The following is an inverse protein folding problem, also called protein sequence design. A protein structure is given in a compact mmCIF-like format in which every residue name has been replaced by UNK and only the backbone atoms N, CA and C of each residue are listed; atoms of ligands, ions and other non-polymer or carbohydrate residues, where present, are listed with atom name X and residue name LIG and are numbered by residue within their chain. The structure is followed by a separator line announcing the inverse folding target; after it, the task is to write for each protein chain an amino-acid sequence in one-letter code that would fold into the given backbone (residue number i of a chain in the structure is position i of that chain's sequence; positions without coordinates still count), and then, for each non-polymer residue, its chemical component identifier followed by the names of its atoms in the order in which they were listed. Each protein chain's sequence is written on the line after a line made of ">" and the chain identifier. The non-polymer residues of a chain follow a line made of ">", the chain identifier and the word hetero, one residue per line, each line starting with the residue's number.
data_IF_159781051406
#
_entry.id   IF_159781051406
#
_cell.length_a   1.000
_cell.length_b   1.000
_cell.length_c   1.000
_cell.angle_alpha   90.00
_cell.angle_beta   90.00
_cell.angle_gamma   90.00
#
_symmetry.space_group_name_H-M   'P 1'
#
loop_
_entity.id
_entity.type
_entity.pdbx_description
1 polymer ?
#
# COMPACT_ATOMS: atom_id res chain seq x y z
N UNK A 1 5.19 18.43 -8.90
CA UNK A 1 5.50 17.75 -7.31
C UNK A 1 6.69 17.53 -7.91
N UNK A 2 7.94 17.79 -7.25
CA UNK A 2 9.15 17.07 -7.90
C UNK A 2 9.44 16.58 -6.43
N UNK A 3 9.32 15.35 -6.67
CA UNK A 3 8.95 14.29 -5.86
C UNK A 3 9.09 12.79 -6.82
N UNK A 4 9.17 11.75 -6.18
CA UNK A 4 8.90 10.46 -6.62
C UNK A 4 7.53 9.83 -5.19
N UNK A 5 6.86 9.22 -5.81
CA UNK A 5 5.48 8.98 -4.75
C UNK A 5 5.27 7.23 -4.50
N UNK A 6 5.74 7.10 -3.29
CA UNK A 6 5.68 5.68 -3.05
C UNK A 6 3.94 5.62 -2.34
N UNK A 7 3.07 5.01 -3.08
CA UNK A 7 1.80 4.88 -2.06
C UNK A 7 1.63 3.59 -1.30
N UNK A 8 1.43 3.85 0.14
CA UNK A 8 1.06 2.57 0.64
C UNK A 8 0.00 2.04 0.42
N UNK A 9 -0.01 0.67 0.36
CA UNK A 9 -1.73 0.03 0.59
C UNK A 9 -1.72 -1.17 1.53
N UNK A 10 -2.96 -1.45 2.28
CA UNK A 10 -3.03 -2.63 2.71
C UNK A 10 -4.79 -2.65 3.04
N UNK A 11 -5.40 -3.81 2.47
CA UNK A 11 -6.46 -3.95 1.98
C UNK A 11 -7.47 -4.43 3.51
N UNK A 12 -6.74 -4.66 4.25
CA UNK A 12 -7.93 -4.65 5.80
C UNK A 12 -7.58 -3.71 6.69
N UNK A 13 -7.09 -2.19 6.41
CA UNK A 13 -7.43 -0.92 7.00
C UNK A 13 -8.55 -0.43 6.18
N UNK A 14 -10.00 -0.84 7.13
CA UNK A 14 -11.10 -0.53 6.50
C UNK A 14 -11.92 0.61 7.67
N UNK A 15 -12.90 0.90 6.90
CA UNK A 15 -13.92 2.37 8.04
C UNK A 15 -14.84 1.08 8.36
N UNK A 16 -15.02 0.85 9.62
CA UNK A 16 -15.92 -0.55 10.08
C UNK A 16 -17.06 -0.01 10.36
N UNK A 17 -17.12 1.15 10.19
CA UNK A 17 -18.82 1.88 11.02
C UNK A 17 -19.59 0.88 10.38
N UNK A 18 -20.81 0.34 11.69
CA UNK A 18 -21.60 -0.13 11.25
C UNK A 18 -23.00 1.57 10.51
N UNK A 19 -23.31 1.34 9.74
CA UNK A 19 -24.33 2.06 8.40
C UNK A 19 -25.69 1.56 9.93
N UNK A 20 -26.09 2.87 10.37
CA UNK A 20 -27.19 2.69 11.05
C UNK A 20 -28.40 2.02 10.55
N UNK A 21 -28.15 1.37 8.89
CA UNK A 21 -29.17 1.07 7.65
C UNK A 21 -29.02 -0.02 7.31
N UNK A 22 -29.00 -1.02 7.90
CA UNK A 22 -28.96 -2.36 7.19
C UNK A 22 -30.35 -2.87 6.91
N UNK A 23 -30.81 -2.46 6.25
CA UNK A 23 -32.21 -2.98 5.38
C UNK A 23 -31.45 -3.40 4.10
N UNK A 24 -32.09 -4.72 3.69
CA UNK A 24 -31.84 -5.92 2.81
C UNK A 24 -32.40 -5.38 1.51
N UNK A 25 -32.69 -4.30 0.57
CA UNK A 25 -32.85 -4.18 -0.10
C UNK A 25 -32.25 -3.47 -1.27
N UNK A 26 -31.81 -4.36 -1.95
CA UNK A 26 -30.79 -3.50 -3.76
C UNK A 26 -31.13 -2.44 -4.31
N UNK A 27 -31.44 -1.24 -3.56
CA UNK A 27 -31.90 0.16 -4.43
C UNK A 27 -31.05 1.33 -4.10
N UNK A 28 -31.17 2.36 -5.07
CA UNK A 28 -30.26 3.17 -5.28
C UNK A 28 -30.08 4.09 -3.78
N UNK A 29 -31.03 4.60 -2.98
CA UNK A 29 -30.57 5.01 -1.79
C UNK A 29 -29.88 3.91 -0.70
N UNK A 30 -29.73 2.84 -1.05
CA UNK A 30 -28.81 1.75 0.20
C UNK A 30 -27.63 1.73 -0.63
N UNK A 31 -27.34 2.15 -1.56
CA UNK A 31 -25.59 2.12 -2.11
C UNK A 31 -25.37 3.46 -1.90
N UNK A 32 -26.13 4.42 -1.96
CA UNK A 32 -25.70 5.98 -0.85
C UNK A 32 -25.62 5.45 0.48
N UNK A 33 -25.87 4.69 1.28
CA UNK A 33 -25.64 4.07 2.83
C UNK A 33 -24.59 3.36 2.65
N UNK A 34 -24.05 2.90 1.78
CA UNK A 34 -22.25 2.10 1.96
C UNK A 34 -21.18 2.72 2.16
N UNK A 35 -21.31 3.50 2.90
CA UNK A 35 -19.65 4.07 3.33
C UNK A 35 -19.12 3.20 4.07
N UNK A 36 -19.65 2.10 4.68
CA UNK A 36 -18.81 1.12 5.09
C UNK A 36 -17.78 0.32 4.44
N UNK A 37 -17.09 -0.56 5.73
CA UNK A 37 -15.82 -1.35 4.87
C UNK A 37 -15.53 -0.71 3.80
N UNK A 38 -15.10 0.76 3.57
CA UNK A 38 -14.71 1.65 2.72
C UNK A 38 -13.16 1.29 3.48
N UNK A 39 -12.22 0.46 1.72
CA UNK A 39 -11.06 1.09 2.72
C UNK A 39 -10.64 2.13 2.40
N UNK A 40 -9.64 2.14 3.23
CA UNK A 40 -9.09 3.49 3.68
C UNK A 40 -7.58 3.52 3.03
N UNK A 41 -7.39 4.63 3.02
CA UNK A 41 -6.01 5.59 2.53
C UNK A 41 -5.08 5.59 3.20
N UNK A 42 -3.69 4.61 3.51
CA UNK A 42 -3.09 4.99 4.84
C UNK A 42 -1.86 5.76 4.59
N UNK A 43 -1.78 6.59 3.21
CA UNK A 43 -0.49 7.44 2.99
C UNK A 43 0.34 6.90 2.72
N UNK A 44 1.11 7.70 2.03
CA UNK A 44 2.57 7.18 1.00
C UNK A 44 4.02 7.87 1.76
N UNK A 45 5.04 7.45 0.97
CA UNK A 45 6.35 8.03 0.63
C UNK A 45 6.68 9.04 -0.21
N UNK A 46 6.80 10.08 0.17
CA UNK A 46 8.10 11.00 -0.96
C UNK A 46 9.25 10.92 -0.56
N UNK A 47 10.12 10.44 -2.04
CA UNK A 47 11.52 11.10 -2.10
C UNK A 47 11.49 12.21 -2.92
N UNK A 48 12.15 13.29 -2.47
CA UNK A 48 12.32 14.49 -2.48
C UNK A 48 13.85 14.72 -3.07
N UNK A 49 14.77 14.14 -4.31
CA UNK A 49 15.67 14.39 -4.62
C UNK A 49 16.15 15.73 -4.27
N UNK A 50 17.67 16.45 -4.17
CA UNK A 50 18.41 17.74 -4.57
C UNK A 50 18.06 17.74 -5.99
N UNK A 51 17.60 19.06 -6.61
CA UNK A 51 17.74 19.23 -7.66
C UNK A 51 16.43 19.30 -8.39
N UNK A 52 16.16 19.98 -9.80
CA UNK A 52 14.90 19.48 -10.65
C UNK A 52 14.72 17.75 -11.13
N UNK A 53 14.04 16.68 -11.05
CA UNK A 53 13.70 15.92 -11.82
C UNK A 53 13.77 15.74 -13.03
N UNK A 54 14.44 15.49 -14.06
CA UNK A 54 14.42 15.93 -15.76
C UNK A 54 14.04 14.85 -16.17
N UNK A 55 14.30 13.35 -15.59
CA UNK A 55 13.39 11.85 -16.50
C UNK A 55 13.74 11.32 -15.01
N UNK A 56 12.50 10.39 -15.71
CA UNK A 56 12.90 9.10 -14.78
C UNK A 56 12.62 7.59 -15.55
N UNK A 57 12.89 6.03 -15.04
CA UNK A 57 13.12 5.25 -16.09
C UNK A 57 12.26 4.33 -14.81
N UNK A 58 11.65 3.34 -15.28
CA UNK A 58 11.02 1.89 -14.14
C UNK A 58 10.75 1.29 -14.59
N UNK A 59 11.63 0.06 -14.00
CA UNK A 59 10.94 -1.05 -14.54
C UNK A 59 10.66 -2.38 -13.58
N UNK A 60 9.42 -2.78 -13.51
CA UNK A 60 8.66 -3.41 -12.85
C UNK A 60 9.09 -5.49 -12.93
N UNK A 61 9.87 -5.88 -12.15
CA UNK A 61 9.74 -7.37 -12.81
C UNK A 61 8.79 -7.91 -11.76
N UNK A 62 7.72 -8.76 -12.75
CA UNK A 62 6.89 -9.17 -11.64
C UNK A 62 7.02 -10.35 -11.37
N UNK A 63 8.25 -11.39 -11.89
CA UNK A 63 8.62 -12.72 -11.29
C UNK A 63 9.39 -12.79 -10.36
N UNK A 64 10.10 -11.76 -10.07
CA UNK A 64 10.86 -11.54 -9.08
C UNK A 64 9.94 -10.32 -8.08
N UNK A 65 8.70 -9.58 -8.36
CA UNK A 65 7.83 -8.38 -7.55
C UNK A 65 9.32 -7.14 -6.84
N UNK A 66 9.93 -7.20 -8.46
CA UNK A 66 10.88 -6.35 -7.60
C UNK A 66 11.03 -4.59 -8.74
N UNK A 67 10.73 -3.79 -7.96
CA UNK A 67 10.53 -2.34 -8.98
C UNK A 67 12.19 -1.61 -9.02
N UNK A 68 12.91 -1.64 -10.13
CA UNK A 68 13.83 -0.54 -9.93
C UNK A 68 13.62 1.13 -10.56
N UNK A 69 14.07 1.61 -9.97
CA UNK A 69 14.00 2.78 -10.62
C UNK A 69 15.61 3.66 -10.86
N UNK A 70 15.39 4.71 -12.10
CA UNK A 70 16.92 5.39 -12.15
C UNK A 70 15.86 7.06 -12.54
N UNK A 71 16.42 8.20 -11.34
CA UNK A 71 15.71 9.62 -11.79
C UNK A 71 16.87 9.76 -11.88
N UNK A 72 16.98 10.53 -13.24
CA UNK A 72 17.74 11.94 -13.40
C UNK A 72 17.54 13.31 -12.93
N UNK A 73 18.26 13.73 -12.52
CA UNK A 73 18.83 15.70 -11.89
C UNK A 73 19.22 16.23 -12.69
N UNK A 74 19.07 17.88 -12.71
CA UNK A 74 20.18 18.48 -12.89
C UNK A 74 21.10 18.50 -12.07
N UNK A 75 20.71 17.74 -10.58
CA UNK A 75 22.11 18.04 -9.99
C UNK A 75 23.20 16.60 -10.03
N UNK A 76 22.70 15.68 -10.67
CA UNK A 76 22.96 13.65 -10.71
C UNK A 76 21.78 13.10 -10.71
N UNK A 77 22.21 11.62 -10.50
CA UNK A 77 21.67 10.49 -10.53
C UNK A 77 21.35 10.26 -9.39
N UNK A 78 19.81 9.52 -9.58
CA UNK A 78 19.53 8.69 -8.29
C UNK A 78 19.10 7.70 -8.85
N UNK A 79 19.08 6.24 -7.87
CA UNK A 79 18.25 4.77 -8.36
C UNK A 79 18.10 3.87 -7.06
N UNK A 80 17.30 3.52 -7.28
CA UNK A 80 16.07 2.77 -6.27
C UNK A 80 15.73 1.36 -6.52
N UNK A 81 15.60 0.37 -5.39
CA UNK A 81 15.35 -1.04 -5.71
C UNK A 81 14.44 -1.05 -4.66
N UNK A 82 12.58 -1.80 -5.18
CA UNK A 82 12.01 -1.33 -3.89
C UNK A 82 11.44 -3.13 -4.12
N UNK A 83 10.75 -3.16 -2.72
CA UNK A 83 10.21 -4.92 -2.79
C UNK A 83 9.07 -4.34 -1.60
N UNK A 84 8.05 -6.15 -1.71
CA UNK A 84 7.78 -6.28 -0.26
C UNK A 84 7.87 -7.64 0.14
N UNK A 85 8.79 -7.69 1.38
CA UNK A 85 9.13 -9.08 1.54
C UNK A 85 7.93 -9.72 1.76
N UNK A 86 8.14 -11.65 1.48
CA UNK A 86 6.96 -11.96 2.03
C UNK A 86 7.48 -13.31 2.98
N UNK A 87 6.54 -13.52 4.10
CA UNK A 87 5.31 -13.04 4.11
C UNK A 87 5.63 -11.46 4.89
N UNK A 88 6.28 -10.79 5.40
CA UNK A 88 6.76 -9.94 6.04
C UNK A 88 5.43 -8.74 5.58
N UNK A 89 5.01 -8.07 6.86
CA UNK A 89 4.43 -6.87 6.49
C UNK A 89 5.12 -5.41 6.53
N UNK A 90 6.50 -4.94 5.37
CA UNK A 90 6.82 -4.31 5.47
C UNK A 90 7.09 -3.80 3.64
N UNK A 91 7.41 -2.63 3.42
CA UNK A 91 7.90 -2.06 2.29
C UNK A 91 9.46 -1.91 2.08
N UNK A 92 10.43 -2.31 1.43
CA UNK A 92 11.78 -1.56 1.43
C UNK A 92 12.55 -1.23 0.69
N UNK A 93 12.69 0.00 0.44
CA UNK A 93 13.53 0.84 -0.27
C UNK A 93 14.62 1.11 -0.49
N UNK A 94 15.19 0.51 -0.84
CA UNK A 94 17.07 0.12 -1.16
C UNK A 94 17.28 1.77 -2.07
N UNK A 95 18.06 2.72 -1.88
CA UNK A 95 18.42 4.09 -2.81
C UNK A 95 19.80 4.07 -2.69
N UNK A 96 20.58 4.34 -3.61
CA UNK A 96 21.91 4.88 -4.21
C UNK A 96 21.88 5.74 -4.82
N UNK A 97 22.10 7.20 -4.24
CA UNK A 97 22.35 8.65 -4.45
C UNK A 97 23.68 9.14 -4.71
N UNK A 98 23.65 9.79 -5.91
CA UNK A 98 24.75 10.67 -6.26
C UNK A 98 24.33 12.14 -5.53
N UNK A 99 23.03 12.36 -5.39
CA UNK A 99 22.82 13.44 -4.53
C UNK A 99 22.03 13.68 -3.58
N UNK A 100 21.79 14.72 -2.76
CA UNK A 100 21.37 14.54 -1.59
C UNK A 100 19.96 14.31 -1.61
N UNK A 101 19.25 13.63 -0.43
CA UNK A 101 17.56 13.83 -0.66
C UNK A 101 17.06 13.34 0.76
N UNK A 102 15.73 13.68 0.58
CA UNK A 102 14.76 13.52 2.25
C UNK A 102 13.82 12.24 1.59
N UNK A 103 13.36 11.66 2.42
CA UNK A 103 12.25 11.32 2.45
C UNK A 103 11.15 11.94 3.65
N UNK A 104 9.50 12.42 2.87
CA UNK A 104 9.12 12.77 3.47
C UNK A 104 7.56 11.63 3.66
N UNK A 105 6.95 11.03 4.86
CA UNK A 105 5.25 10.44 5.13
C UNK A 105 4.80 11.39 4.80
N UNK A 106 3.41 11.05 4.74
CA UNK A 106 2.19 11.68 4.47
C UNK A 106 0.86 10.59 4.41
N UNK A 107 0.62 10.86 5.80
CA UNK A 107 -0.54 9.87 6.26
C UNK A 107 -1.89 10.00 5.04
N UNK A 108 -2.23 9.54 5.30
CA UNK A 108 -4.48 9.14 4.73
C UNK A 108 -4.75 9.71 5.04
N UNK A 109 -5.53 9.83 3.69
CA UNK A 109 -6.85 10.82 4.38
C UNK A 109 -7.85 10.35 5.26
N UNK A 110 -8.49 10.92 6.54
CA UNK A 110 -9.49 10.37 7.34
C UNK A 110 -10.84 10.01 6.95
N UNK A 111 -11.36 10.75 5.74
CA UNK A 111 -12.40 10.80 5.02
C UNK A 111 -12.45 9.24 4.21
N UNK A 112 -13.49 8.56 4.43
CA UNK A 112 -14.30 7.90 3.33
C UNK A 112 -13.63 8.01 1.80
N UNK A 113 -13.19 6.69 1.46
CA UNK A 113 -13.09 7.15 -0.35
C UNK A 113 -14.47 7.47 -0.90
N UNK A 114 -15.50 6.79 -0.41
CA UNK A 114 -16.74 6.78 -1.58
C UNK A 114 -17.10 8.40 -0.79
N UNK A 115 -16.95 8.77 0.54
CA UNK A 115 -17.52 10.63 0.58
C UNK A 115 -16.45 11.35 -0.16
N UNK A 116 -15.33 11.21 -0.47
CA UNK A 116 -14.45 11.80 -1.25
C UNK A 116 -14.79 11.51 -2.63
N UNK A 117 -15.55 10.60 -2.92
CA UNK A 117 -16.09 10.83 -4.50
C UNK A 117 -17.54 11.33 -4.92
N UNK A 118 -18.38 11.29 -3.82
CA UNK A 118 -19.63 11.84 -3.84
C UNK A 118 -19.63 13.04 -2.09
N UNK A 119 -19.26 13.93 -2.24
CA UNK A 119 -19.30 15.28 -0.75
C UNK A 119 -20.66 15.44 -0.83
N UNK A 120 -21.82 15.13 -1.19
CA UNK A 120 -22.97 15.47 -1.17
C UNK A 120 -23.61 14.51 0.14
N UNK A 121 -23.11 13.39 0.43
CA UNK A 121 -23.45 12.06 0.84
C UNK A 121 -22.63 12.61 2.53
N UNK A 122 -21.98 13.60 2.05
CA UNK A 122 -21.81 13.19 3.65
C UNK A 122 -22.64 13.88 4.69
N UNK A 123 -23.62 14.93 3.90
CA UNK A 123 -24.26 15.55 4.89
C UNK A 123 -25.42 15.15 4.87
N UNK A 124 -25.85 14.08 3.40
CA UNK A 124 -27.18 12.93 3.52
C UNK A 124 -27.04 12.24 4.62
N UNK A 125 -25.63 12.00 5.01
CA UNK A 125 -25.49 10.62 5.71
C UNK A 125 -25.39 11.00 7.24
N UNK A 126 -25.28 12.50 7.41
CA UNK A 126 -24.49 12.83 8.73
C UNK A 126 -23.21 11.89 8.98
N UNK A 127 -22.34 12.00 8.02
CA UNK A 127 -21.20 11.38 8.03
C UNK A 127 -19.77 12.57 9.07
N UNK A 128 -18.90 11.79 9.69
CA UNK A 128 -17.87 12.35 10.59
C UNK A 128 -16.65 11.78 9.57
N UNK A 129 -15.96 12.45 9.73
CA UNK A 129 -14.60 11.93 9.29
C UNK A 129 -14.12 11.24 10.63
N UNK A 130 -12.93 9.84 10.16
CA UNK A 130 -12.50 9.54 11.15
C UNK A 130 -11.45 10.72 12.09
N UNK A 131 -10.89 10.77 13.13
CA UNK A 131 -9.25 11.50 13.80
C UNK A 131 -9.06 12.21 12.93
N UNK A 132 -8.02 13.37 12.46
CA UNK A 132 -6.78 13.26 12.09
C UNK A 132 -6.06 12.15 12.71
N UNK A 133 -5.28 12.14 11.56
CA UNK A 133 -4.02 10.91 12.57
C UNK A 133 -2.46 12.31 13.05
N UNK A 134 -2.58 11.73 13.89
CA UNK A 134 -0.74 12.62 14.94
C UNK A 134 0.15 11.55 14.15
N UNK A 135 0.31 12.79 13.53
CA UNK A 135 2.08 12.87 12.68
C UNK A 135 3.41 12.65 13.90
N UNK A 136 4.49 12.21 13.44
CA UNK A 136 5.49 11.91 14.85
C UNK A 136 6.53 12.05 13.46
N UNK A 137 7.57 12.89 13.16
CA UNK A 137 8.30 12.93 12.14
C UNK A 137 9.54 13.71 12.63
N UNK A 138 10.73 12.92 12.23
CA UNK A 138 12.01 13.47 12.46
C UNK A 138 13.14 13.11 11.05
N UNK A 139 14.10 13.85 10.78
CA UNK A 139 14.61 13.42 9.57
C UNK A 139 14.75 11.88 9.03
N UNK A 140 15.00 11.11 9.52
CA UNK A 140 15.41 10.15 8.91
C UNK A 140 14.56 8.68 9.60
N UNK A 141 13.81 9.07 10.49
CA UNK A 141 12.32 8.39 10.75
C UNK A 141 11.04 8.82 11.06
N UNK A 142 9.85 8.52 10.84
CA UNK A 142 8.95 8.92 11.71
C UNK A 142 7.61 7.59 11.41
N UNK A 143 6.21 8.58 12.16
CA UNK A 143 5.08 7.49 12.19
C UNK A 143 4.04 9.05 12.08
N UNK A 144 2.78 7.89 11.64
CA UNK A 144 1.71 8.72 12.00
C UNK A 144 1.04 7.79 12.41
N UNK A 145 -0.28 7.93 13.70
CA UNK A 145 -1.46 6.94 13.61
C UNK A 145 -2.95 7.55 14.01
N UNK A 146 -3.72 6.72 13.35
CA UNK A 146 -4.91 7.38 12.85
C UNK A 146 -5.87 6.21 13.59
N UNK A 147 -7.03 7.02 14.52
CA UNK A 147 -7.65 6.43 15.41
C UNK A 147 -8.64 5.98 14.39
N UNK A 148 -9.91 4.93 14.66
CA UNK A 148 -10.81 5.20 13.98
C UNK A 148 -12.07 5.04 14.44
N UNK A 149 -13.35 5.82 14.41
CA UNK A 149 -14.65 5.65 14.62
C UNK A 149 -15.07 4.38 14.77
N UNK A 150 -14.91 3.61 14.33
CA UNK A 150 -15.26 2.04 14.24
C UNK A 150 -14.85 1.39 15.42
N UNK A 151 -13.99 2.43 16.33
CA UNK A 151 -12.95 1.17 17.29
C UNK A 151 -11.52 1.16 16.56
N UNK A 152 -10.34 0.48 17.16
CA UNK A 152 -9.44 0.76 16.45
C UNK A 152 -8.59 1.54 16.23
N UNK A 153 -7.76 1.43 15.60
CA UNK A 153 -6.75 2.15 14.67
C UNK A 153 -5.67 1.58 14.06
N UNK A 154 -5.17 2.30 13.15
CA UNK A 154 -4.10 1.87 12.46
C UNK A 154 -2.70 3.07 12.46
N UNK A 155 -1.18 2.62 12.07
CA UNK A 155 -0.11 3.09 12.13
C UNK A 155 0.61 3.08 10.98
N UNK A 156 1.34 3.85 10.68
CA UNK A 156 2.63 3.70 9.37
C UNK A 156 3.80 4.39 10.54
N UNK A 157 4.81 3.56 10.74
CA UNK A 157 6.16 3.53 11.03
C UNK A 157 7.19 3.31 9.94
N UNK A 158 8.34 4.27 10.05
CA UNK A 158 9.35 4.34 8.82
C UNK A 158 10.33 4.82 9.27
N UNK A 159 11.72 4.23 8.60
CA UNK A 159 13.09 4.22 9.35
C UNK A 159 13.70 3.80 8.17
N UNK A 160 14.87 5.41 7.60
CA UNK A 160 15.77 5.13 7.27
C UNK A 160 17.15 4.84 7.48
N UNK A 161 18.26 4.14 7.12
CA UNK A 161 19.07 3.43 7.60
C UNK A 161 20.70 3.42 6.71
N UNK A 162 21.50 3.58 7.38
CA UNK A 162 22.60 4.19 6.20
C UNK A 162 23.00 2.40 5.65
N UNK A 163 23.17 2.55 4.50
CA UNK A 163 23.62 1.21 3.70
C UNK A 163 24.84 0.98 2.86
N UNK A 164 25.87 1.93 3.59
CA UNK A 164 27.34 2.24 2.98
C UNK A 164 27.52 3.69 2.39
N UNK A 165 28.37 4.10 1.68
CA UNK A 165 28.10 5.15 1.29
C UNK A 165 27.74 5.81 0.00
N UNK A 166 27.08 6.52 0.27
CA UNK A 166 25.79 7.13 -0.78
C UNK A 166 24.61 5.90 -0.82
N UNK A 167 24.37 5.55 0.14
CA UNK A 167 23.44 4.36 -0.12
C UNK A 167 22.60 4.35 1.18
N UNK A 168 21.54 4.00 1.47
CA UNK A 168 19.90 3.92 2.53
C UNK A 168 19.10 2.94 1.96
N UNK A 169 18.79 2.11 3.16
CA UNK A 169 17.21 1.45 3.11
C UNK A 169 16.29 2.04 3.87
N UNK A 170 15.33 2.25 3.36
CA UNK A 170 13.92 2.90 3.91
C UNK A 170 13.33 1.40 4.65
N UNK A 171 12.59 1.41 5.23
CA UNK A 171 12.07 0.63 5.35
C UNK A 171 10.77 1.08 6.33
N UNK A 172 9.33 0.36 6.05
CA UNK A 172 7.99 1.41 5.98
C UNK A 172 6.93 0.40 6.55
N UNK A 173 6.69 -0.01 7.59
CA UNK A 173 5.57 -0.98 7.87
C UNK A 173 4.33 -0.68 8.37
N UNK A 174 2.84 -0.86 7.75
CA UNK A 174 1.76 -0.48 8.15
C UNK A 174 1.15 -1.37 9.26
N UNK A 175 0.93 -1.31 10.10
CA UNK A 175 -0.48 -2.80 11.23
C UNK A 175 -1.42 -1.83 11.47
N UNK A 176 -2.77 -2.71 11.86
CA UNK A 176 -3.90 -2.33 12.30
C UNK A 176 -4.23 -3.31 13.66
N UNK A 177 -5.12 -2.22 14.43
CA UNK A 177 -5.59 -3.00 15.22
C UNK A 177 -7.42 -2.79 15.86
N UNK A 178 -7.78 -3.74 15.32
CA UNK A 178 -9.53 -3.79 15.19
C UNK A 178 -9.72 -4.79 16.57
N UNK A 179 -10.50 -4.83 17.29
CA UNK A 179 -11.90 -3.82 17.52
C UNK A 179 -10.66 -2.04 17.97
N UNK A 180 -9.48 -2.56 19.12
CA UNK A 180 -8.83 -1.67 20.17
C UNK A 180 -8.36 -2.04 20.52
N UNK A 181 -6.51 -1.51 20.54
CA UNK A 181 -5.88 -2.03 21.39
C UNK A 181 -4.64 -0.77 21.51
N UNK A 182 -4.76 0.55 20.40
CA UNK A 182 -3.29 1.11 20.75
C UNK A 182 -2.01 0.23 20.30
N UNK A 183 -2.22 -0.66 19.60
CA UNK A 183 -0.21 -1.40 19.33
C UNK A 183 0.02 -1.71 18.11
N UNK A 184 -1.03 -0.48 17.44
CA UNK A 184 -1.26 -1.08 16.24
C UNK A 184 0.62 -0.06 15.60
N UNK A 185 0.94 0.87 16.14
CA UNK A 185 2.20 1.41 16.34
C UNK A 185 3.49 0.95 16.56
N UNK A 186 3.39 0.25 17.81
CA UNK A 186 4.18 -1.14 18.42
C UNK A 186 4.62 -2.13 17.60
N UNK A 187 3.82 -2.52 16.60
CA UNK A 187 3.35 -3.49 15.97
C UNK A 187 4.22 -3.36 14.34
N UNK A 188 3.96 -2.25 14.43
CA UNK A 188 4.88 -1.37 12.90
C UNK A 188 5.74 -1.37 13.14
N UNK A 189 6.34 -0.76 14.15
CA UNK A 189 7.88 -0.33 14.84
C UNK A 189 8.72 -2.43 14.95
N UNK A 190 7.85 -3.01 15.67
CA UNK A 190 8.71 -4.29 16.24
C UNK A 190 8.82 -5.13 14.74
N UNK A 191 8.00 -5.11 13.58
CA UNK A 191 7.90 -5.34 12.03
C UNK A 191 9.37 -4.98 11.38
N UNK A 192 9.52 -3.75 11.60
CA UNK A 192 10.81 -2.74 11.01
C UNK A 192 12.12 -2.96 11.31
N UNK A 193 12.12 -3.53 13.05
CA UNK A 193 13.17 -3.53 13.58
C UNK A 193 13.11 -5.21 13.29
N UNK A 194 12.86 -6.56 13.52
CA UNK A 194 12.84 -7.40 13.09
C UNK A 194 12.97 -7.64 11.75
N UNK A 195 13.08 -7.03 10.87
CA UNK A 195 13.19 -7.16 9.13
C UNK A 195 14.70 -6.49 9.06
N UNK A 196 15.26 -5.53 9.88
CA UNK A 196 16.55 -5.17 10.23
C UNK A 196 17.17 -5.77 10.48
N UNK A 197 17.35 -6.87 11.79
CA UNK A 197 17.84 -7.47 11.98
C UNK A 197 18.12 -8.72 11.01
N UNK A 198 17.30 -9.40 10.09
CA UNK A 198 16.75 -10.33 9.31
C UNK A 198 17.87 -10.00 7.96
N UNK A 199 17.78 -8.66 7.74
CA UNK A 199 18.86 -7.60 6.81
C UNK A 199 18.29 -8.16 5.45
N UNK A 200 18.63 -7.11 4.41
CA UNK A 200 18.17 -7.43 3.01
C UNK A 200 18.68 -8.23 2.06
N UNK A 201 19.37 -9.20 2.10
CA UNK A 201 20.13 -9.85 0.99
C UNK A 201 19.16 -11.14 1.06
N UNK A 202 18.85 -11.50 2.89
CA UNK A 202 18.48 -13.19 2.90
C UNK A 202 16.67 -12.89 2.88
N UNK A 203 16.31 -11.55 3.30
CA UNK A 203 14.41 -11.32 2.76
C UNK A 203 14.69 -10.70 1.45
N UNK A 204 15.24 -10.34 0.35
CA UNK A 204 15.03 -10.50 -0.84
C UNK A 204 15.47 -11.62 -1.97
N UNK A 205 16.19 -12.64 -1.02
CA UNK A 205 16.32 -14.30 -1.58
C UNK A 205 15.66 -14.68 -1.37
N UNK A 206 14.61 -14.87 0.03
CA UNK A 206 13.05 -15.47 0.25
C UNK A 206 12.07 -15.28 -0.65
N UNK A 207 12.09 -13.93 -0.69
CA UNK A 207 10.74 -13.09 -1.34
C UNK A 207 11.24 -13.84 -2.80
N UNK A 208 12.16 -13.55 -3.66
CA UNK A 208 12.50 -14.21 -4.65
C UNK A 208 11.86 -15.45 -4.95
N UNK A 209 12.19 -16.56 -3.94
CA UNK A 209 11.98 -17.99 -4.14
C UNK A 209 10.51 -18.36 -3.81
N UNK A 210 9.89 -17.34 -2.93
CA UNK A 210 8.32 -17.29 -2.92
C UNK A 210 7.78 -16.40 -4.23
N UNK A 211 8.25 -15.75 -4.49
CA UNK A 211 7.27 -15.65 -5.99
C UNK A 211 7.79 -16.31 -7.16
N UNK A 212 8.95 -17.01 -7.37
CA UNK A 212 9.28 -18.27 -7.88
C UNK A 212 8.08 -18.97 -8.30
N UNK A 213 8.39 -19.80 -6.70
CA UNK A 213 7.18 -20.62 -6.20
C UNK A 213 5.88 -20.47 -7.09
N UNK A 214 5.14 -19.63 -6.56
CA UNK A 214 3.85 -18.93 -6.84
C UNK A 214 3.93 -18.99 -8.53
N UNK A 215 4.93 -18.37 -9.32
CA UNK A 215 4.50 -18.69 -10.82
C UNK A 215 4.90 -19.54 -11.69
N UNK A 216 5.46 -21.08 -10.58
CA UNK A 216 5.94 -22.45 -11.35
C UNK A 216 4.56 -23.04 -11.06
N UNK A 217 3.58 -22.68 -10.37
CA UNK A 217 2.04 -23.28 -10.09
C UNK A 217 0.98 -23.16 -11.27
N UNK A 218 1.24 -21.90 -11.82
CA UNK A 218 0.77 -21.72 -13.12
C UNK A 218 1.22 -21.37 -14.19
N UNK A 219 1.30 -22.18 -15.30
CA UNK A 219 1.93 -22.04 -16.32
C UNK A 219 0.90 -21.20 -17.63
N UNK A 220 1.32 -20.75 -18.34
CA UNK A 220 0.59 -20.42 -19.80
C UNK A 220 1.45 -19.72 -21.01
N UNK A 221 1.43 -20.43 -21.87
CA UNK A 221 2.68 -20.53 -22.93
C UNK A 221 1.39 -20.35 -24.66
N UNK A 222 0.66 -19.63 -25.09
CA UNK A 222 -0.02 -19.06 -26.32
C UNK A 222 0.89 -18.41 -27.25
N UNK A 223 0.52 -18.38 -28.67
CA UNK A 223 1.28 -17.45 -29.76
C UNK A 223 0.94 -16.24 -29.58
N UNK A 224 -0.18 -15.89 -28.70
CA UNK A 224 -0.73 -14.32 -29.03
C UNK A 224 0.22 -14.17 -27.49
N UNK A 225 1.40 -13.29 -27.60
CA UNK A 225 2.50 -12.61 -26.57
C UNK A 225 1.85 -11.83 -25.63
N UNK A 226 0.48 -10.91 -26.46
CA UNK A 226 -0.05 -9.87 -25.61
C UNK A 226 -1.21 -10.51 -24.34
N UNK A 227 -1.37 -11.32 -24.78
CA UNK A 227 -2.56 -12.16 -23.99
C UNK A 227 -1.75 -13.23 -23.36
N UNK A 228 -0.84 -13.84 -22.82
CA UNK A 228 0.02 -14.07 -22.11
C UNK A 228 1.01 -13.29 -21.41
N UNK A 229 1.40 -12.31 -21.44
CA UNK A 229 1.60 -11.39 -20.65
C UNK A 229 0.34 -10.84 -19.48
N UNK A 230 -0.43 -10.64 -20.32
CA UNK A 230 -1.30 -9.84 -19.67
C UNK A 230 -1.92 -10.84 -18.49
N UNK A 231 -2.25 -12.03 -18.73
CA UNK A 231 -2.02 -13.28 -18.01
C UNK A 231 -1.21 -13.03 -17.11
N UNK A 232 0.16 -13.42 -16.79
CA UNK A 232 1.13 -13.01 -16.02
C UNK A 232 1.06 -11.82 -14.98
N UNK A 233 0.31 -10.89 -15.79
CA UNK A 233 0.45 -9.43 -15.04
C UNK A 233 -0.86 -9.68 -14.15
N UNK A 234 -2.01 -10.62 -14.45
CA UNK A 234 -3.71 -10.82 -13.41
C UNK A 234 -2.38 -11.21 -12.22
N UNK A 235 -1.83 -12.62 -12.86
CA UNK A 235 -1.56 -13.34 -11.26
C UNK A 235 -0.38 -12.89 -10.60
N UNK A 236 0.53 -11.68 -10.98
CA UNK A 236 0.98 -10.85 -10.12
C UNK A 236 -0.22 -9.70 -9.68
N UNK A 237 -0.53 -9.19 -9.86
CA UNK A 237 -1.68 -8.25 -9.32
C UNK A 237 -2.27 -8.85 -8.44
N UNK A 238 -2.90 -10.71 -8.18
CA UNK A 238 -3.94 -11.63 -7.61
C UNK A 238 -2.86 -11.70 -6.73
N UNK A 239 -1.55 -11.89 -6.78
CA UNK A 239 -0.01 -12.46 -5.37
C UNK A 239 -0.10 -11.36 -4.64
N UNK A 240 0.18 -10.41 -5.20
CA UNK A 240 0.18 -9.05 -4.64
C UNK A 240 -0.95 -8.05 -3.42
N UNK A 241 -2.44 -8.52 -3.33
CA UNK A 241 -3.37 -8.41 -2.66
C UNK A 241 -3.79 -9.92 -1.94
N UNK A 242 -3.42 -11.01 -2.16
CA UNK A 242 -3.99 -12.38 -1.98
C UNK A 242 -2.84 -12.89 -1.00
N UNK A 243 -3.02 -13.67 0.04
CA UNK A 243 -1.93 -14.13 0.76
C UNK A 243 -2.83 -15.15 1.80
N UNK A 244 -2.55 -16.58 2.09
CA UNK A 244 -3.70 -17.39 2.67
C UNK A 244 -4.05 -16.81 4.50
N UNK A 245 -3.33 -15.89 4.97
CA UNK A 245 -3.35 -15.53 6.26
C UNK A 245 -3.86 -14.25 5.78
N UNK A 246 -4.08 -13.65 4.49
CA UNK A 246 -4.21 -12.57 4.50
C UNK A 246 -5.64 -12.15 4.50
N UNK A 247 -6.16 -10.75 4.62
CA UNK A 247 -7.35 -10.16 4.42
C UNK A 247 -7.97 -10.88 2.52
N UNK A 248 -9.08 -10.93 2.27
CA UNK A 248 -9.36 -11.12 1.25
C UNK A 248 -9.51 -9.69 0.72
N UNK A 249 -9.65 -9.47 -0.83
CA UNK A 249 -8.95 -8.54 -1.82
C UNK A 249 -10.67 -7.92 -2.06
N UNK A 250 -10.55 -6.53 -1.80
CA UNK A 250 -11.54 -5.98 -2.13
C UNK A 250 -11.99 -5.28 -3.63
N UNK A 251 -12.66 -4.67 -4.14
CA UNK A 251 -12.61 -4.53 -5.81
C UNK A 251 -12.10 -3.22 -6.32
N UNK A 252 -11.38 -2.60 -5.23
CA UNK A 252 -10.20 -2.00 -5.98
C UNK A 252 -8.87 -2.62 -6.46
N UNK A 253 -8.52 -3.93 -6.06
CA UNK A 253 -7.78 -4.67 -6.28
C UNK A 253 -6.32 -3.93 -5.40
N UNK A 254 -5.09 -4.67 -5.97
CA UNK A 254 -4.28 -4.28 -5.43
C UNK A 254 -3.35 -2.71 -4.54
N UNK A 255 -3.84 -1.94 -5.93
CA UNK A 255 -3.87 -0.77 -5.36
C UNK A 255 -4.74 0.23 -5.01
N UNK A 256 -4.71 0.89 -3.98
CA UNK A 256 -5.39 2.42 -3.73
C UNK A 256 -5.41 2.90 -5.02
N UNK A 257 -6.97 3.11 -5.24
CA UNK A 257 -7.50 4.22 -5.84
C UNK A 257 -8.63 4.77 -5.64
N UNK A 258 -8.63 6.16 -5.54
CA UNK A 258 -9.99 6.90 -5.16
C UNK A 258 -11.51 6.39 -6.10
N UNK A 259 -12.26 5.62 -5.32
CA UNK A 259 -13.26 5.22 -6.76
C UNK A 259 -14.82 5.18 -5.88
N UNK A 260 -15.68 5.08 -6.57
CA UNK A 260 -16.70 5.09 -5.68
C UNK A 260 -17.67 3.68 -5.12
N UNK A 261 -16.47 2.43 -5.37
CA UNK A 261 -16.70 1.55 -5.20
C UNK A 261 -15.80 0.84 -4.19
N UNK A 262 -15.24 1.16 -3.42
CA UNK A 262 -13.86 1.17 -2.17
C UNK A 262 -14.39 0.15 -1.00
N UNK A 263 -15.16 -0.89 -1.16
CA UNK A 263 -15.48 -1.74 -0.37
C UNK A 263 -15.68 -3.35 -0.62
N UNK A 264 -15.89 -4.28 -0.12
CA UNK A 264 -16.22 -5.68 -0.61
C UNK A 264 -17.74 -5.69 -1.25
N UNK A 265 -17.74 -6.15 -1.90
CA UNK A 265 -18.62 -6.46 -3.08
C UNK A 265 -18.73 -8.11 -3.46
N UNK A 266 -19.90 -8.50 -3.00
CA UNK A 266 -20.04 -10.07 -3.15
C UNK A 266 -21.08 -10.52 -4.64
N UNK A 267 -20.88 -12.09 -4.76
CA UNK A 267 -21.33 -12.50 -5.88
C UNK A 267 -20.24 -12.02 -7.09
N UNK A 268 -21.02 -11.87 -7.95
CA UNK A 268 -20.03 -11.26 -9.24
C UNK A 268 -19.11 -10.64 -9.37
N UNK A 269 -18.88 -9.57 -8.65
CA UNK A 269 -17.94 -8.66 -8.52
C UNK A 269 -16.71 -9.39 -7.77
N UNK A 270 -16.94 -10.02 -6.77
CA UNK A 270 -16.01 -11.10 -6.38
C UNK A 270 -15.06 -11.84 -7.26
N UNK A 271 -16.21 -12.93 -7.68
CA UNK A 271 -15.79 -13.75 -8.51
C UNK A 271 -14.73 -13.33 -9.67
N UNK A 272 -14.89 -12.14 -9.93
CA UNK A 272 -14.93 -11.44 -11.45
C UNK A 272 -13.01 -11.02 -10.67
N UNK A 273 -13.41 -10.56 -9.51
CA UNK A 273 -11.68 -9.99 -8.84
C UNK A 273 -10.91 -11.13 -8.60
N UNK A 274 -11.40 -12.15 -8.55
CA UNK A 274 -10.62 -13.45 -8.64
C UNK A 274 -10.20 -14.53 -9.57
N UNK A 275 -10.79 -14.11 -10.97
CA UNK A 275 -10.40 -14.29 -12.33
C UNK A 275 -9.43 -13.96 -12.89
N UNK A 276 -8.19 -14.70 -13.22
CA UNK A 276 -6.91 -13.68 -14.09
C UNK A 276 -7.70 -13.72 -15.14
#
# INVERSE_FOLDING_TARGET
>A
LNALVFHLGRPDVTDHRKAPYRKTSIGTEEADKMVDFCRLDVGKMLLFPEGKILSGTFYLDIYNAELTGHLKTDKGDLTFHAYTPQPEEVNIVEVSSGVPYRWKGIPGNPCSPRIRVFPHLKEKLKYKDNPAPVVNQKDKEGSWVQSLLAGGDYATYWKEVPGGKSRSVLYVSTANEVPASSLSLAKAMKTVEATQITGTKLLKQKTRQWWNAYHERSFLSIPDKKLENFYFIQMYKLATCSHPDGPAMDVMGTFFKLSPWPSFWWNLNIQLTYMP
#
